data_IF_805805806885
#
_entry.id   IF_805805806885
#
_cell.length_a   1.000
_cell.length_b   1.000
_cell.length_c   1.000
_cell.angle_alpha   90.00
_cell.angle_beta   90.00
_cell.angle_gamma   90.00
#
_symmetry.space_group_name_H-M   'P 1'
#
loop_
_entity.id
_entity.type
_entity.pdbx_description
1 polymer ?
#
# COMPACT_ATOMS: atom_id res chain seq x y z
N UNK A 1 -18.61 -0.06 25.67
CA UNK A 1 -17.94 -0.21 24.60
C UNK A 1 -18.12 -0.27 23.38
N UNK A 2 -17.34 1.04 22.56
CA UNK A 2 -17.54 1.20 20.98
C UNK A 2 -17.03 -0.09 20.64
N UNK A 3 -17.70 -0.58 19.38
CA UNK A 3 -17.29 -1.95 17.97
C UNK A 3 -16.12 -1.32 18.01
N UNK A 4 -14.94 -1.97 18.01
CA UNK A 4 -13.82 -1.90 16.98
C UNK A 4 -13.96 -2.34 15.47
N UNK A 5 -13.15 -2.01 14.69
CA UNK A 5 -13.26 -2.51 13.34
C UNK A 5 -12.12 -3.59 13.05
N UNK A 6 -12.68 -5.01 12.70
CA UNK A 6 -11.44 -5.93 12.62
C UNK A 6 -11.02 -6.36 11.53
N UNK A 7 -10.29 -7.42 10.88
CA UNK A 7 -10.16 -7.47 9.59
C UNK A 7 -10.59 -9.03 10.13
N UNK A 8 -11.67 -9.38 9.12
CA UNK A 8 -12.27 -10.82 8.91
C UNK A 8 -11.85 -11.27 7.50
N UNK A 9 -11.34 -10.82 6.41
CA UNK A 9 -10.52 -11.14 5.24
C UNK A 9 -9.81 -10.32 4.65
N UNK A 10 -8.45 -11.42 3.55
CA UNK A 10 -7.66 -10.51 3.33
C UNK A 10 -7.43 -11.32 1.95
N UNK A 11 -6.84 -10.71 0.70
CA UNK A 11 -6.29 -11.24 -0.61
C UNK A 11 -5.01 -10.55 -0.86
N UNK A 12 -4.80 -10.64 -2.25
CA UNK A 12 -3.58 -10.32 -2.64
C UNK A 12 -3.22 -10.71 -4.08
N UNK A 13 -3.32 -9.69 -5.20
CA UNK A 13 -3.03 -9.93 -6.46
C UNK A 13 -1.28 -9.80 -7.11
N UNK A 14 -0.36 -10.73 -7.55
CA UNK A 14 0.73 -10.14 -7.87
C UNK A 14 0.82 -10.62 -9.09
N UNK A 15 0.92 -9.66 -9.67
CA UNK A 15 1.48 -10.21 -11.54
C UNK A 15 1.99 -10.85 -12.09
N UNK A 16 2.05 -12.36 -12.58
CA UNK A 16 2.83 -13.18 -12.82
C UNK A 16 4.17 -12.39 -13.39
N UNK A 17 4.45 -11.76 -14.04
CA UNK A 17 5.01 -11.27 -15.08
C UNK A 17 6.46 -10.81 -13.81
N UNK A 18 7.22 -10.90 -14.25
CA UNK A 18 8.35 -10.02 -13.43
C UNK A 18 9.16 -9.11 -14.04
N UNK A 19 9.79 -8.03 -13.86
CA UNK A 19 11.27 -7.44 -14.32
C UNK A 19 12.31 -7.97 -13.29
N UNK A 20 13.27 -8.30 -13.28
CA UNK A 20 14.50 -8.31 -12.95
C UNK A 20 15.57 -7.30 -13.08
N UNK A 21 16.07 -6.99 -12.45
CA UNK A 21 17.72 -6.44 -12.46
C UNK A 21 18.34 -6.91 -13.80
N UNK A 22 18.26 -7.80 -14.12
CA UNK A 22 19.02 -8.66 -15.31
C UNK A 22 18.56 -7.31 -16.64
N UNK A 23 17.07 -7.70 -16.70
CA UNK A 23 16.21 -7.31 -17.46
C UNK A 23 16.79 -5.46 -17.19
N UNK A 24 16.50 -4.93 -16.43
CA UNK A 24 17.08 -2.97 -16.13
C UNK A 24 18.20 -2.64 -16.80
N UNK A 25 19.10 -3.44 -16.52
CA UNK A 25 20.51 -3.78 -16.83
C UNK A 25 20.50 -3.63 -18.62
N UNK A 26 20.12 -3.95 -19.09
CA UNK A 26 19.17 -3.75 -20.63
C UNK A 26 18.68 -2.94 -21.06
N UNK A 27 18.46 -2.31 -20.04
CA UNK A 27 17.58 -0.49 -20.37
C UNK A 27 18.52 0.62 -19.89
N UNK A 28 18.96 0.54 -18.58
CA UNK A 28 19.70 1.66 -18.21
C UNK A 28 20.84 1.51 -17.71
N UNK A 29 21.98 2.10 -17.37
CA UNK A 29 23.27 2.30 -17.07
C UNK A 29 23.24 1.84 -15.10
N UNK A 30 23.04 0.07 -15.22
CA UNK A 30 23.11 -0.31 -13.88
C UNK A 30 23.34 -1.90 -13.41
N UNK A 31 23.16 -2.03 -12.32
CA UNK A 31 23.90 -3.50 -12.30
C UNK A 31 23.31 -4.05 -10.94
N UNK A 32 22.83 -5.25 -10.66
CA UNK A 32 22.22 -5.88 -10.03
C UNK A 32 22.63 -5.71 -8.40
N UNK A 33 24.04 -5.79 -7.94
CA UNK A 33 24.53 -5.31 -6.87
C UNK A 33 23.87 -3.88 -6.57
N UNK A 34 24.66 -3.20 -7.37
CA UNK A 34 24.32 -1.60 -6.93
C UNK A 34 22.57 -1.40 -7.06
N UNK A 35 21.56 -1.61 -7.19
CA UNK A 35 20.28 -2.18 -7.26
C UNK A 35 19.83 -2.76 -5.38
N UNK A 36 20.61 -4.02 -5.62
CA UNK A 36 20.31 -4.65 -4.25
C UNK A 36 20.82 -3.66 -3.11
N UNK A 37 22.33 -3.39 -3.44
CA UNK A 37 22.72 -2.48 -2.17
C UNK A 37 21.39 -1.66 -1.79
N UNK A 38 21.37 -0.71 -3.09
CA UNK A 38 20.45 1.01 -2.29
C UNK A 38 18.94 0.01 -2.24
N UNK A 39 18.57 -0.53 -2.41
CA UNK A 39 17.15 -0.85 -2.48
C UNK A 39 16.10 -2.45 -1.78
N UNK A 40 16.96 -3.48 -1.91
CA UNK A 40 16.73 -4.53 -1.28
C UNK A 40 16.12 -5.18 -2.29
N UNK A 41 15.62 -4.74 -4.03
CA UNK A 41 15.03 -5.50 -4.89
C UNK A 41 15.55 -6.45 -5.72
N UNK A 42 15.19 -7.62 -5.73
CA UNK A 42 15.85 -8.03 -6.68
C UNK A 42 14.86 -8.66 -8.19
N UNK A 43 13.34 -8.14 -8.06
CA UNK A 43 12.29 -8.23 -9.43
C UNK A 43 11.41 -7.47 -8.31
N UNK A 44 10.62 -7.41 -10.08
CA UNK A 44 9.09 -6.30 -9.28
C UNK A 44 7.81 -7.12 -10.18
N UNK A 45 7.14 -6.96 -10.07
CA UNK A 45 5.92 -7.32 -10.85
C UNK A 45 5.44 -6.31 -11.49
N UNK A 46 5.30 -6.91 -13.13
CA UNK A 46 4.76 -5.85 -13.62
C UNK A 46 3.44 -6.47 -14.34
N UNK A 47 1.87 -5.32 -14.49
CA UNK A 47 1.27 -5.92 -14.89
C UNK A 47 0.85 -5.48 -16.49
N UNK A 48 0.31 -6.27 -17.00
CA UNK A 48 -0.15 -6.58 -18.45
C UNK A 48 -2.01 -5.65 -18.24
N UNK A 49 -2.31 -6.21 -17.22
CA UNK A 49 -3.88 -5.51 -17.30
C UNK A 49 -3.72 -4.40 -16.36
N UNK A 50 -5.08 -4.06 -16.33
CA UNK A 50 -5.30 -2.30 -15.75
C UNK A 50 -5.32 -2.68 -13.87
N UNK A 51 -5.23 -1.49 -13.53
CA UNK A 51 -4.93 -1.48 -12.06
C UNK A 51 -6.90 -2.12 -11.21
N UNK A 52 -7.13 -1.79 -11.82
CA UNK A 52 -9.07 -2.36 -11.61
C UNK A 52 -9.02 -4.09 -11.74
N UNK A 53 -8.19 -4.40 -12.67
CA UNK A 53 -8.26 -5.84 -13.03
C UNK A 53 -7.26 -6.61 -11.89
N UNK A 54 -5.95 -6.25 -10.86
CA UNK A 54 -5.80 -6.34 -9.74
C UNK A 54 -6.00 -6.41 -8.71
N UNK A 55 -6.90 -5.02 -8.39
CA UNK A 55 -7.73 -5.20 -7.60
C UNK A 55 -9.05 -5.77 -7.27
N UNK A 56 -9.77 -5.98 -8.37
CA UNK A 56 -11.10 -7.42 -8.47
C UNK A 56 -10.30 -8.73 -7.62
N UNK A 57 -9.20 -9.45 -8.15
CA UNK A 57 -8.26 -10.25 -7.98
C UNK A 57 -8.24 -10.33 -6.28
N UNK A 58 -7.64 -9.27 -6.02
CA UNK A 58 -7.45 -9.32 -4.61
C UNK A 58 -8.87 -9.18 -3.50
N UNK A 59 -9.21 -8.38 -4.38
CA UNK A 59 -11.18 -8.06 -3.29
C UNK A 59 -11.61 -9.80 -3.52
N UNK A 60 -11.87 -10.43 -4.76
CA UNK A 60 -12.36 -11.06 -4.61
C UNK A 60 -11.58 -12.62 -3.58
N UNK A 61 -10.42 -12.73 -3.59
CA UNK A 61 -10.04 -13.50 -2.46
C UNK A 61 -10.57 -13.05 -1.42
N UNK A 62 -10.28 -11.63 -0.46
CA UNK A 62 -10.56 -11.20 0.28
C UNK A 62 -11.93 -11.35 1.00
N UNK A 63 -12.67 -11.38 -0.03
CA UNK A 63 -14.25 -11.54 0.38
C UNK A 63 -14.67 -13.27 0.12
N UNK A 64 -14.12 -13.86 -0.33
CA UNK A 64 -13.82 -15.53 0.12
C UNK A 64 -13.07 -15.98 1.64
N UNK A 65 -12.07 -15.12 1.77
CA UNK A 65 -11.55 -15.32 2.81
C UNK A 65 -12.55 -15.21 4.15
N UNK A 66 -13.79 -13.96 3.90
CA UNK A 66 -14.37 -13.80 4.98
C UNK A 66 -15.66 -14.62 5.21
N UNK A 67 -15.68 -15.21 3.89
CA UNK A 67 -16.64 -16.01 3.52
C UNK A 67 -18.12 -15.26 3.00
N UNK A 68 -18.13 -13.74 2.47
CA UNK A 68 -18.79 -12.79 2.22
C UNK A 68 -18.90 -13.15 0.65
N UNK A 69 -20.05 -12.70 0.19
CA UNK A 69 -20.54 -12.42 -1.02
C UNK A 69 -20.39 -11.00 -1.65
N UNK A 70 -19.74 -10.55 -2.27
CA UNK A 70 -19.78 -9.00 -3.04
C UNK A 70 -21.00 -8.47 -2.39
N UNK A 71 -22.22 -8.56 -2.87
CA UNK A 71 -23.57 -7.82 -2.02
C UNK A 71 -23.66 -8.02 -0.86
N UNK A 72 -23.21 -8.25 0.06
CA UNK A 72 -22.82 -8.18 1.73
C UNK A 72 -21.96 -7.30 1.88
N UNK A 73 -21.54 -6.18 0.83
CA UNK A 73 -20.51 -5.11 1.23
C UNK A 73 -20.96 -3.77 1.06
N UNK A 74 -21.15 -3.06 2.25
CA UNK A 74 -22.01 -1.48 2.45
C UNK A 74 -20.83 -0.60 1.93
N UNK A 75 -19.24 -0.90 1.88
CA UNK A 75 -18.68 0.41 1.11
C UNK A 75 -17.28 -0.20 0.95
N UNK A 76 -17.07 0.31 -0.20
CA UNK A 76 -15.74 -0.18 -1.06
C UNK A 76 -14.80 0.90 -1.30
N UNK A 77 -13.42 1.21 -0.27
CA UNK A 77 -12.66 2.00 -0.71
C UNK A 77 -11.43 1.46 -1.72
N UNK A 78 -11.00 2.14 -2.47
CA UNK A 78 -9.89 1.84 -3.54
C UNK A 78 -8.63 2.95 -3.00
N UNK A 79 -7.52 2.63 -2.54
CA UNK A 79 -6.41 3.39 -2.30
C UNK A 79 -5.46 3.22 -3.50
N UNK A 80 -5.34 4.28 -4.50
CA UNK A 80 -4.30 4.12 -5.62
C UNK A 80 -3.61 5.19 -5.82
N UNK A 81 -2.98 5.63 -6.79
CA UNK A 81 -2.47 6.83 -7.08
C UNK A 81 -2.17 6.39 -8.76
N UNK A 82 -2.71 5.53 -8.93
CA UNK A 82 -2.48 4.78 -10.38
C UNK A 82 -4.03 4.54 -10.78
N UNK A 83 -4.55 5.09 -10.57
CA UNK A 83 -6.13 4.94 -11.26
C UNK A 83 -6.26 5.28 -12.90
N UNK A 84 -6.95 3.66 -13.49
CA UNK A 84 -7.28 3.77 -14.95
C UNK A 84 -7.96 4.99 -15.80
N UNK A 85 -9.35 5.78 -14.81
CA UNK A 85 -9.83 6.84 -15.48
C UNK A 85 -9.87 7.71 -14.24
N UNK A 86 -10.06 8.71 -14.65
CA UNK A 86 -10.54 9.66 -13.55
C UNK A 86 -12.03 10.20 -12.73
N UNK A 87 -13.14 9.53 -13.90
CA UNK A 87 -14.31 9.45 -13.40
C UNK A 87 -15.31 8.71 -14.71
N UNK A 88 -15.35 7.49 -13.94
CA UNK A 88 -16.18 7.72 -12.22
C UNK A 88 -14.87 7.16 -11.91
N UNK A 89 -15.00 7.23 -10.28
CA UNK A 89 -13.84 6.30 -9.56
C UNK A 89 -13.70 4.95 -9.95
N UNK A 90 -12.20 4.73 -9.86
CA UNK A 90 -11.94 3.79 -9.83
C UNK A 90 -12.52 2.60 -9.05
N UNK A 91 -13.25 2.67 -7.80
CA UNK A 91 -13.68 2.46 -6.92
C UNK A 91 -15.50 1.87 -7.50
N UNK A 92 -16.06 2.31 -8.46
CA UNK A 92 -17.49 2.31 -8.72
C UNK A 92 -17.21 1.42 -9.98
N UNK A 93 -15.98 1.61 -10.90
CA UNK A 93 -15.98 0.15 -11.43
C UNK A 93 -15.67 -0.87 -10.91
N UNK A 94 -14.53 -0.98 -10.01
CA UNK A 94 -14.83 -2.45 -9.30
C UNK A 94 -15.88 -2.79 -8.53
N UNK A 95 -16.85 -1.74 -8.27
CA UNK A 95 -18.04 -2.28 -7.10
C UNK A 95 -19.03 -2.86 -8.14
N UNK A 96 -19.09 -2.04 -9.82
CA UNK A 96 -19.84 -2.28 -10.86
C UNK A 96 -19.56 -4.35 -10.87
N UNK A 97 -17.67 -4.02 -11.49
CA UNK A 97 -17.00 -5.53 -11.52
C UNK A 97 -17.44 -6.57 -10.70
N UNK A 98 -17.26 -6.42 -9.34
CA UNK A 98 -17.15 -7.13 -8.18
C UNK A 98 -18.96 -7.72 -8.31
N UNK A 99 -19.67 -6.94 -8.66
CA UNK A 99 -21.64 -7.26 -8.36
C UNK A 99 -21.53 -6.84 -6.54
N UNK A 100 -20.88 -5.62 -5.95
CA UNK A 100 -21.28 -5.46 -4.89
C UNK A 100 -22.16 -3.96 -5.02
N UNK A 101 -23.19 -4.40 -5.30
CA UNK A 101 -24.61 -3.63 -5.86
C UNK A 101 -25.02 -2.49 -4.64
N UNK A 102 -24.61 -3.25 -3.42
CA UNK A 102 -25.24 -2.44 -2.09
C UNK A 102 -24.14 -1.59 -1.76
N UNK A 103 -22.42 -1.65 -2.42
CA UNK A 103 -22.00 -1.17 -1.93
C UNK A 103 -21.57 0.36 -2.33
N UNK A 104 -21.67 1.68 -1.27
CA UNK A 104 -21.15 2.99 -1.58
C UNK A 104 -19.80 2.88 -2.55
N UNK A 105 -19.18 3.51 -2.69
CA UNK A 105 -17.60 3.56 -3.27
C UNK A 105 -17.06 5.14 -3.55
N UNK A 106 -15.83 5.13 -3.46
CA UNK A 106 -14.89 5.89 -3.24
C UNK A 106 -13.11 5.98 -3.58
N UNK A 107 -12.44 6.35 -4.25
CA UNK A 107 -11.18 6.32 -4.74
C UNK A 107 -10.36 7.03 -3.46
N UNK A 108 -8.98 6.72 -3.05
CA UNK A 108 -8.64 7.61 -1.76
C UNK A 108 -6.97 7.99 -2.25
N UNK A 109 -7.11 8.50 -1.93
CA UNK A 109 -5.21 9.08 -2.83
C UNK A 109 -4.56 9.72 -1.35
N UNK A 110 -3.67 8.57 -0.70
CA UNK A 110 -2.95 9.55 0.49
C UNK A 110 -1.65 8.83 0.21
N UNK A 111 -1.32 8.63 -1.47
CA UNK A 111 0.33 7.75 -1.94
C UNK A 111 0.69 6.45 -1.16
N UNK A 112 1.72 6.26 -0.67
CA UNK A 112 1.93 4.90 0.16
C UNK A 112 1.53 4.99 1.29
N UNK A 113 0.89 5.75 1.79
CA UNK A 113 0.03 5.43 2.97
C UNK A 113 -1.66 5.39 2.61
N UNK A 114 -1.66 5.29 1.60
CA UNK A 114 -3.54 4.96 1.12
C UNK A 114 -3.87 4.00 2.17
N UNK A 115 -3.28 2.86 2.65
CA UNK A 115 -3.56 1.82 3.14
C UNK A 115 -4.11 2.40 4.59
N UNK A 116 -3.05 3.13 5.18
CA UNK A 116 -3.37 3.40 7.09
C UNK A 116 -4.49 4.18 6.33
N UNK A 117 -4.64 5.18 5.88
CA UNK A 117 -6.12 5.94 5.55
C UNK A 117 -6.99 5.81 5.18
N UNK A 118 -6.72 4.68 5.00
CA UNK A 118 -8.34 3.90 4.32
C UNK A 118 -8.56 2.79 5.65
N UNK A 119 -7.70 2.08 6.38
CA UNK A 119 -8.16 1.44 7.33
C UNK A 119 -8.71 2.39 8.10
N UNK A 120 -8.23 3.34 8.70
CA UNK A 120 -8.37 4.02 9.44
C UNK A 120 -10.00 5.14 9.30
N UNK A 121 -10.48 5.22 7.89
CA UNK A 121 -11.48 5.52 6.73
C UNK A 121 -12.40 4.58 7.63
N UNK A 122 -12.36 3.02 7.25
CA UNK A 122 -12.73 2.10 7.45
C UNK A 122 -13.17 1.75 8.53
N UNK A 123 -12.15 1.66 10.09
CA UNK A 123 -12.47 1.87 10.75
C UNK A 123 -13.49 2.68 11.41
N UNK A 124 -13.69 4.26 10.99
CA UNK A 124 -14.40 5.39 11.50
C UNK A 124 -15.83 5.34 11.25
N UNK A 125 -16.01 4.69 9.66
CA UNK A 125 -16.83 4.35 9.39
C UNK A 125 -18.06 3.07 10.47
N UNK A 126 -17.14 2.12 10.33
CA UNK A 126 -18.00 0.91 11.13
C UNK A 126 -18.20 1.56 12.54
N UNK A 127 -17.45 2.16 13.14
CA UNK A 127 -17.49 2.07 14.91
C UNK A 127 -18.38 4.07 14.97
N UNK A 128 -18.60 4.46 13.64
CA UNK A 128 -19.41 5.32 13.75
C UNK A 128 -21.08 5.16 13.25
N UNK A 129 -21.07 3.83 12.72
CA UNK A 129 -22.23 3.43 12.18
C UNK A 129 -22.73 3.48 11.35
N UNK A 130 -21.85 3.67 10.03
CA UNK A 130 -22.38 4.25 9.05
C UNK A 130 -21.88 3.07 7.66
N UNK A 131 -21.54 1.84 8.25
CA UNK A 131 -21.50 0.91 7.27
C UNK A 131 -21.00 -0.39 8.07
N UNK A 132 -21.11 -1.43 7.83
CA UNK A 132 -21.19 -2.66 8.64
C UNK A 132 -20.21 -3.71 8.25
N UNK A 133 -19.94 -3.69 6.93
CA UNK A 133 -18.71 -4.07 5.86
C UNK A 133 -18.15 -3.44 5.31
N UNK A 134 -16.87 -2.93 4.97
CA UNK A 134 -15.76 -2.04 4.82
C UNK A 134 -14.75 -3.13 3.76
N UNK A 135 -14.84 -2.66 2.24
CA UNK A 135 -13.89 -3.95 1.64
C UNK A 135 -13.23 -2.67 1.29
N UNK A 136 -12.16 -2.68 1.64
CA UNK A 136 -10.74 -1.89 1.60
C UNK A 136 -9.67 -2.43 0.84
N UNK A 137 -9.18 -1.92 -0.38
CA UNK A 137 -8.57 -2.26 -1.60
C UNK A 137 -7.11 -1.31 -1.80
N UNK A 138 -6.15 -1.69 -1.58
CA UNK A 138 -4.83 -1.35 -2.25
C UNK A 138 -4.53 -1.62 -3.32
N UNK A 139 -4.19 -0.63 -5.14
CA UNK A 139 -4.14 -1.67 -5.96
C UNK A 139 -3.15 -0.22 -6.70
N UNK A 140 -1.97 -0.72 -7.65
CA UNK A 140 -1.22 -0.04 -8.39
C UNK A 140 -0.54 -0.58 -9.47
N UNK A 141 -0.29 0.15 -10.35
CA UNK A 141 0.50 -0.32 -11.56
C UNK A 141 1.06 1.24 -12.18
N UNK A 142 2.58 1.20 -11.43
CA UNK A 142 3.16 1.86 -11.20
C UNK A 142 4.33 2.19 -12.01
N UNK A 143 4.51 0.78 -12.90
CA UNK A 143 5.78 1.01 -13.89
C UNK A 143 4.87 1.70 -14.72
N UNK A 144 4.05 1.69 -15.35
CA UNK A 144 3.34 2.50 -16.83
C UNK A 144 3.47 4.05 -16.28
N UNK A 145 3.73 4.57 -15.44
CA UNK A 145 3.77 6.02 -14.93
C UNK A 145 5.73 6.15 -14.57
N UNK A 146 6.55 5.19 -14.84
CA UNK A 146 8.02 4.94 -14.88
C UNK A 146 8.91 5.80 -16.09
N UNK A 147 9.82 6.13 -15.51
CA UNK A 147 10.62 6.91 -16.33
C UNK A 147 11.80 6.06 -16.71
N UNK A 148 11.61 4.78 -17.59
CA UNK A 148 12.87 3.48 -17.63
C UNK A 148 14.46 4.67 -18.41
N UNK A 149 14.30 5.45 -18.13
CA UNK A 149 15.36 6.54 -18.91
C UNK A 149 16.17 7.25 -17.52
N UNK A 150 15.62 6.99 -16.43
CA UNK A 150 16.16 7.39 -15.51
C UNK A 150 16.38 6.28 -13.88
N UNK A 151 17.81 5.74 -14.12
CA UNK A 151 17.98 4.95 -13.16
C UNK A 151 17.67 4.84 -11.79
N UNK A 152 17.85 6.04 -11.31
CA UNK A 152 16.91 6.15 -9.98
C UNK A 152 15.66 5.97 -9.69
N UNK A 153 15.15 6.08 -10.40
CA UNK A 153 13.27 5.55 -10.17
C UNK A 153 12.88 4.57 -10.90
N UNK A 154 13.36 3.93 -11.91
CA UNK A 154 12.71 2.51 -12.87
C UNK A 154 13.19 1.33 -11.84
N UNK A 155 14.07 1.88 -11.01
CA UNK A 155 14.17 0.54 -10.06
C UNK A 155 13.86 0.41 -9.18
N UNK A 156 12.77 1.18 -8.32
CA UNK A 156 12.15 0.97 -6.88
C UNK A 156 11.02 0.29 -7.12
N UNK A 157 9.63 0.92 -8.39
CA UNK A 157 8.64 0.36 -8.21
C UNK A 157 7.71 -0.61 -8.90
N UNK A 158 7.22 -2.02 -8.29
CA UNK A 158 6.54 -2.79 -9.09
C UNK A 158 4.57 -2.32 -8.83
N UNK A 159 4.14 -3.47 -9.58
CA UNK A 159 2.53 -3.26 -9.37
C UNK A 159 1.88 -5.00 -8.80
N UNK A 160 0.63 -4.43 -8.35
CA UNK A 160 0.44 -5.24 -7.23
C UNK A 160 -0.87 -4.67 -6.78
N UNK A 161 -2.10 -5.55 -6.17
CA UNK A 161 -2.79 -5.15 -5.38
C UNK A 161 -2.63 -6.52 -4.24
N UNK A 162 -3.44 -6.00 -2.96
CA UNK A 162 -4.10 -6.44 -1.54
C UNK A 162 -5.39 -6.13 -0.97
N UNK A 163 -6.07 -6.57 -0.84
CA UNK A 163 -7.40 -6.23 0.19
C UNK A 163 -7.52 -6.73 1.13
N UNK A 164 -8.49 -6.18 2.16
CA UNK A 164 -9.30 -6.85 2.97
C UNK A 164 -10.69 -6.55 3.45
N UNK A 165 -11.53 -7.22 3.75
CA UNK A 165 -12.84 -6.63 4.53
C UNK A 165 -12.84 -6.43 6.14
N UNK A 166 -12.96 -5.72 6.30
CA UNK A 166 -13.33 -5.39 7.95
C UNK A 166 -14.68 -5.06 8.34
N UNK A 167 -14.86 -5.56 9.12
CA UNK A 167 -16.26 -5.71 9.87
C UNK A 167 -16.18 -5.33 11.58
N UNK A 168 -17.63 -4.94 12.19
CA UNK A 168 -17.35 -5.17 13.86
C UNK A 168 -16.63 -6.08 14.48
N UNK A 169 -16.07 -5.91 15.38
CA UNK A 169 -15.41 -6.73 16.35
C UNK A 169 -16.67 -7.65 16.65
N UNK A 170 -16.00 -8.64 17.39
CA UNK A 170 -17.38 -9.14 18.65
C UNK A 170 -16.32 -9.56 19.58
N UNK A 171 -15.16 -9.80 19.50
CA UNK A 171 -14.42 -9.93 21.06
C UNK A 171 -13.22 -8.43 21.37
N UNK A 172 -13.58 -7.11 20.57
CA UNK A 172 -13.13 -6.17 21.30
C UNK A 172 -11.28 -6.18 20.31
N UNK A 173 -11.09 -6.33 19.64
CA UNK A 173 -10.04 -7.03 18.78
C UNK A 173 -10.11 -5.77 17.85
N UNK A 174 -9.31 -5.50 16.75
CA UNK A 174 -9.17 -4.65 15.97
C UNK A 174 -8.18 -3.57 15.95
N UNK A 175 -8.53 -2.72 15.42
CA UNK A 175 -7.87 -1.30 14.97
C UNK A 175 -8.00 -0.61 16.06
N UNK A 176 -6.45 -0.79 16.85
CA UNK A 176 -6.63 -0.14 18.27
C UNK A 176 -6.21 1.30 18.38
N UNK A 177 -5.42 1.97 17.22
CA UNK A 177 -5.16 3.03 17.43
C UNK A 177 -4.77 3.42 15.77
N UNK A 178 -5.02 4.90 15.75
CA UNK A 178 -4.46 4.76 14.41
C UNK A 178 -3.03 6.71 14.67
N UNK A 179 -2.45 7.03 13.69
CA UNK A 179 -1.80 7.58 13.95
C UNK A 179 -1.40 8.33 12.13
N UNK A 180 -2.38 9.46 11.97
CA UNK A 180 -2.14 10.02 10.56
C UNK A 180 -1.65 10.86 10.62
N UNK A 181 -0.87 11.66 9.88
CA UNK A 181 -0.34 12.84 9.58
C UNK A 181 0.38 13.51 8.11
N UNK A 182 0.05 14.59 7.85
CA UNK A 182 1.03 14.45 6.75
C UNK A 182 1.84 16.20 6.79
N UNK A 183 2.97 15.87 5.20
CA UNK A 183 3.75 17.09 6.00
C UNK A 183 4.32 17.69 4.21
N UNK A 184 3.05 18.81 3.62
CA UNK A 184 2.77 19.35 2.55
C UNK A 184 4.37 19.84 1.78
N UNK A 185 5.39 20.16 2.74
CA UNK A 185 6.62 20.95 2.55
C UNK A 185 7.20 19.89 1.82
N UNK A 186 7.63 18.84 2.91
CA UNK A 186 8.31 17.48 2.41
C UNK A 186 7.53 16.56 1.01
N UNK A 187 6.52 16.74 0.96
CA UNK A 187 6.05 16.88 -0.18
C UNK A 187 6.31 16.69 -1.68
N UNK A 188 6.93 17.89 -1.26
CA UNK A 188 8.07 18.38 -3.19
C UNK A 188 8.90 17.29 -3.11
N UNK A 189 9.33 16.98 -2.15
CA UNK A 189 10.62 15.84 -2.17
C UNK A 189 10.22 14.73 -2.99
N UNK A 190 8.68 14.43 -3.15
CA UNK A 190 8.26 13.49 -4.24
C UNK A 190 7.12 13.76 -5.02
N UNK A 191 7.23 13.94 -6.32
CA UNK A 191 5.82 14.16 -7.23
C UNK A 191 5.93 13.48 -8.45
N UNK A 192 4.63 13.20 -8.50
CA UNK A 192 4.02 12.61 -9.95
C UNK A 192 3.14 13.59 -10.85
N UNK A 193 3.88 14.65 -11.68
CA UNK A 193 3.44 15.40 -12.46
C UNK A 193 1.99 14.81 -13.17
N UNK A 194 2.14 14.03 -13.69
CA UNK A 194 1.66 12.99 -15.33
C UNK A 194 0.33 12.35 -14.48
N UNK A 195 0.09 11.96 -13.60
CA UNK A 195 -1.40 11.87 -13.30
C UNK A 195 -2.37 13.07 -12.66
N UNK A 196 -1.88 14.54 -12.68
CA UNK A 196 -2.49 15.38 -12.25
C UNK A 196 -2.99 16.51 -13.64
N UNK A 197 -3.75 17.46 -13.49
CA UNK A 197 -3.71 18.49 -14.68
C UNK A 197 -2.78 19.31 -14.93
N UNK A 198 -1.69 19.23 -14.49
CA UNK A 198 -0.73 19.58 -14.69
C UNK A 198 0.04 18.93 -15.54
N UNK A 199 0.06 17.34 -16.01
CA UNK A 199 0.64 16.87 -16.59
C UNK A 199 0.09 16.98 -18.26
N UNK A 200 -1.47 17.21 -17.88
CA UNK A 200 -2.33 16.85 -19.12
C UNK A 200 -2.07 18.46 -20.29
N UNK A 201 -1.61 19.54 -19.28
CA UNK A 201 -1.65 21.13 -20.12
C UNK A 201 -0.49 21.09 -20.46
N UNK A 202 0.90 20.52 -20.26
CA UNK A 202 1.48 20.73 -21.25
C UNK A 202 1.98 19.89 -22.18
N UNK A 203 2.44 21.05 -23.16
CA UNK A 203 2.56 20.94 -24.30
C UNK A 203 4.05 19.39 -24.16
N UNK A 204 3.51 18.86 -25.14
CA UNK A 204 4.65 17.34 -25.06
C UNK A 204 6.27 17.76 -25.24
N UNK A 205 6.97 19.24 -24.30
CA UNK A 205 7.69 19.98 -24.86
C UNK A 205 8.55 19.86 -23.53
N UNK A 206 7.73 19.57 -22.26
CA UNK A 206 8.27 19.78 -20.81
C UNK A 206 8.64 18.25 -20.10
N UNK A 207 9.84 18.15 -20.57
CA UNK A 207 10.26 16.40 -19.78
C UNK A 207 10.03 16.56 -18.28
N UNK A 208 10.09 17.99 -17.64
CA UNK A 208 9.74 17.68 -16.30
C UNK A 208 8.67 17.00 -15.79
N UNK A 209 7.10 17.65 -16.52
CA UNK A 209 5.95 17.29 -16.45
C UNK A 209 5.64 15.79 -16.38
N UNK A 210 6.72 15.09 -17.07
CA UNK A 210 6.68 13.38 -17.66
C UNK A 210 7.57 12.17 -16.80
N UNK A 211 8.18 12.84 -15.41
CA UNK A 211 8.93 11.92 -14.86
C UNK A 211 8.46 12.38 -13.15
N UNK A 212 8.45 11.40 -12.41
CA UNK A 212 8.96 11.35 -10.83
C UNK A 212 9.85 12.24 -10.60
N UNK A 213 9.68 13.36 -9.64
CA UNK A 213 10.75 14.16 -8.87
C UNK A 213 11.03 13.03 -7.84
N UNK A 214 12.42 12.96 -7.80
CA UNK A 214 12.44 12.27 -6.22
C UNK A 214 13.94 12.35 -6.07
N UNK A 215 13.61 13.33 -4.97
CA UNK A 215 14.85 13.59 -4.07
C UNK A 215 15.01 12.31 -2.78
N UNK A 216 16.01 11.48 -3.32
CA UNK A 216 15.86 9.51 -2.33
C UNK A 216 16.43 10.03 -1.18
N UNK A 217 17.55 11.02 -0.80
CA UNK A 217 17.83 11.75 0.24
C UNK A 217 17.16 12.12 1.51
N UNK A 218 16.04 12.83 0.92
CA UNK A 218 15.62 13.91 1.81
C UNK A 218 14.30 12.73 1.89
N UNK A 219 13.85 11.77 1.12
CA UNK A 219 12.54 11.24 0.93
C UNK A 219 13.25 9.65 2.04
N UNK A 220 14.52 9.31 2.26
CA UNK A 220 14.92 8.49 3.31
C UNK A 220 14.71 9.26 4.38
N UNK A 221 15.61 10.67 4.89
CA UNK A 221 15.76 10.53 5.92
C UNK A 221 14.04 11.03 6.99
N UNK A 222 12.83 11.94 5.62
CA UNK A 222 11.97 12.02 6.18
C UNK A 222 11.12 10.66 7.14
N UNK A 223 11.44 9.61 6.09
CA UNK A 223 10.55 8.37 5.69
C UNK A 223 11.04 7.78 7.79
N UNK A 224 12.22 7.66 7.21
CA UNK A 224 12.74 7.08 8.88
C UNK A 224 12.29 7.56 10.53
N UNK A 225 12.60 8.82 9.88
CA UNK A 225 11.92 10.08 11.11
C UNK A 225 10.50 9.77 11.37
N UNK A 226 9.67 9.58 10.20
CA UNK A 226 8.18 9.85 10.49
C UNK A 226 7.88 8.70 10.85
N UNK A 227 8.21 7.02 10.53
CA UNK A 227 7.85 5.91 10.79
C UNK A 227 8.11 5.97 11.98
N UNK A 228 9.63 6.21 12.59
CA UNK A 228 9.61 5.93 14.22
C UNK A 228 8.57 6.79 15.29
N UNK A 229 8.63 8.26 14.48
CA UNK A 229 7.67 8.61 15.05
C UNK A 229 6.27 8.77 15.34
N UNK A 230 5.44 8.26 14.24
CA UNK A 230 3.93 7.73 13.77
C UNK A 230 4.11 5.81 14.74
N UNK A 231 4.67 5.36 14.51
CA UNK A 231 5.06 3.98 15.71
C UNK A 231 4.93 4.29 16.76
N UNK A 232 5.52 5.38 17.12
CA UNK A 232 5.48 5.83 18.77
C UNK A 232 4.34 6.32 19.24
N UNK A 233 3.54 7.23 18.71
CA UNK A 233 2.47 8.06 18.86
C UNK A 233 1.27 7.14 18.89
N UNK A 234 1.60 6.42 17.65
CA UNK A 234 0.65 5.08 17.79
C UNK A 234 0.22 3.84 18.91
N UNK A 235 1.62 3.15 19.29
CA UNK A 235 1.10 3.11 20.55
C UNK A 235 1.12 3.47 22.11
N UNK A 236 1.29 5.13 22.11
CA UNK A 236 1.22 5.38 22.84
C UNK A 236 -0.51 5.93 23.27
N UNK A 237 -1.10 5.53 21.87
CA UNK A 237 -2.45 5.92 21.87
C UNK A 237 -3.30 4.74 21.93
N UNK A 238 -2.63 3.43 21.75
CA UNK A 238 -2.94 2.30 21.99
C UNK A 238 -3.03 2.17 23.28
N UNK A 239 -2.12 2.73 24.18
CA UNK A 239 -2.06 2.38 25.92
C UNK A 239 -1.16 0.52 25.71
N UNK A 240 -0.06 0.60 24.53
CA UNK A 240 0.44 -0.41 24.27
C UNK A 240 2.31 -0.33 24.17
N UNK A 241 3.25 -0.92 24.57
CA UNK A 241 4.46 -0.81 24.45
C UNK A 241 5.01 -1.33 23.32
N UNK A 242 6.32 -1.02 22.51
CA UNK A 242 6.60 -2.22 21.43
C UNK A 242 6.77 -3.62 21.25
N UNK A 243 7.04 -4.00 22.76
CA UNK A 243 7.31 -5.69 23.80
C UNK A 243 6.41 -6.05 23.38
N UNK A 244 5.10 -5.51 22.99
CA UNK A 244 3.05 -5.70 23.00
C UNK A 244 3.30 -6.33 21.34
N UNK A 245 3.83 -5.57 20.80
CA UNK A 245 3.41 -6.03 19.29
C UNK A 245 4.35 -7.55 18.58
N UNK A 246 3.82 -8.10 18.68
CA UNK A 246 4.00 -9.24 17.49
C UNK A 246 5.24 -9.40 16.58
N UNK A 247 4.37 -8.34 15.08
CA UNK A 247 5.47 -8.59 14.08
C UNK A 247 4.83 -6.89 13.58
N UNK A 248 5.70 -6.56 13.33
CA UNK A 248 5.65 -4.99 12.26
C UNK A 248 5.49 -5.48 10.78
N UNK A 249 4.60 -5.02 9.78
CA UNK A 249 3.99 -5.00 8.57
C UNK A 249 4.39 -3.43 8.15
N UNK A 250 5.12 -2.95 7.59
CA UNK A 250 5.53 -1.82 7.02
C UNK A 250 5.78 -1.39 5.45
N UNK A 251 5.14 -0.33 5.38
CA UNK A 251 5.42 -0.23 3.70
C UNK A 251 6.49 -0.56 3.30
N UNK A 252 6.69 -1.11 2.20
CA UNK A 252 7.75 -1.92 1.55
C UNK A 252 8.30 -0.68 0.58
N UNK A 253 8.70 0.50 0.76
CA UNK A 253 9.63 1.33 -0.09
C UNK A 253 11.02 0.90 -0.70
N UNK A 254 11.27 0.44 0.56
CA UNK A 254 13.11 0.57 0.38
C UNK A 254 13.42 -0.55 1.52
N UNK A 255 14.05 -1.71 1.34
CA UNK A 255 14.28 -2.43 2.64
C UNK A 255 15.79 -1.26 3.84
N UNK A 256 16.51 -0.66 3.08
CA UNK A 256 17.14 0.32 4.32
C UNK A 256 16.54 1.35 4.81
N UNK A 257 15.29 1.90 4.13
CA UNK A 257 14.24 2.83 5.23
C UNK A 257 13.91 2.05 6.24
N UNK A 258 13.09 0.53 5.70
CA UNK A 258 12.81 -0.32 7.30
C UNK A 258 13.43 -0.66 8.46
N UNK A 259 14.29 -1.03 7.52
CA UNK A 259 15.97 -1.53 8.48
C UNK A 259 16.42 -0.22 9.65
N UNK A 260 16.41 0.97 9.40
CA UNK A 260 16.73 1.91 9.91
C UNK A 260 15.75 2.85 10.23
N UNK A 261 14.70 2.06 10.34
CA UNK A 261 13.66 2.84 11.26
C UNK A 261 13.61 1.73 12.45
N UNK A 262 13.25 0.76 11.94
CA UNK A 262 13.35 -1.16 12.73
C UNK A 262 14.47 -1.00 14.03
N UNK A 263 15.86 -0.46 13.59
CA UNK A 263 17.34 -0.09 14.35
C UNK A 263 16.75 0.80 15.25
N UNK A 264 16.14 2.06 14.59
CA UNK A 264 15.81 3.17 16.01
C UNK A 264 14.44 2.73 16.78
N UNK A 265 13.60 2.19 16.15
CA UNK A 265 12.69 1.81 16.99
C UNK A 265 12.82 0.72 17.91
N UNK A 266 14.36 -0.17 17.96
CA UNK A 266 14.63 -1.43 18.65
C UNK A 266 14.13 -2.82 18.44
N UNK A 267 13.29 -2.94 17.26
CA UNK A 267 13.01 -3.70 16.85
C UNK A 267 13.85 -5.16 16.41
N UNK A 268 13.34 -6.37 16.36
CA UNK A 268 13.58 -7.46 16.04
C UNK A 268 13.45 -7.93 14.89
N UNK A 269 14.49 -7.87 13.56
CA UNK A 269 14.01 -8.00 12.47
C UNK A 269 13.41 -9.02 11.91
N UNK A 270 13.40 -10.32 12.93
CA UNK A 270 12.66 -11.20 13.02
C UNK A 270 10.81 -11.11 12.91
N UNK A 271 10.79 -9.69 13.62
CA UNK A 271 9.20 -9.78 13.71
C UNK A 271 8.71 -8.49 12.37
N UNK A 272 10.01 -8.63 11.72
CA UNK A 272 9.58 -7.19 10.17
C UNK A 272 9.41 -8.13 9.12
N UNK A 273 7.66 -7.76 8.45
CA UNK A 273 7.70 -8.43 7.18
C UNK A 273 8.37 -7.61 6.54
N UNK A 274 8.90 -8.65 5.31
CA UNK A 274 9.96 -7.98 4.22
C UNK A 274 9.41 -9.14 3.45
N UNK A 275 9.01 -8.51 2.18
CA UNK A 275 8.38 -8.71 1.04
C UNK A 275 8.86 -8.03 -0.53
N UNK A 276 9.82 -6.83 -0.16
CA UNK A 276 10.07 -5.74 -0.96
C UNK A 276 10.86 -6.77 -2.28
N UNK A 277 11.81 -7.31 -1.68
CA UNK A 277 13.01 -7.85 -2.89
C UNK A 277 12.10 -8.47 -3.74
N UNK A 278 11.13 -9.30 -3.90
CA UNK A 278 10.35 -10.11 -4.72
C UNK A 278 9.44 -9.21 -5.37
N UNK A 279 8.62 -8.39 -4.60
CA UNK A 279 7.46 -6.96 -5.32
C UNK A 279 8.16 -5.88 -5.77
N UNK A 280 8.89 -5.32 -4.98
CA UNK A 280 9.53 -4.15 -5.19
C UNK A 280 8.13 -3.07 -4.08
N UNK A 281 8.28 -1.53 -4.86
CA UNK A 281 7.46 -0.64 -3.97
C UNK A 281 6.39 -0.63 -5.13
N UNK A 282 4.91 -0.88 -4.19
CA UNK A 282 4.06 -1.34 -4.90
C UNK A 282 2.82 -0.23 -3.90
N UNK A 283 3.79 0.57 -3.10
CA UNK A 283 2.95 1.98 -3.04
C UNK A 283 1.62 1.33 -1.84
N UNK A 284 0.63 2.24 -2.27
CA UNK A 284 -0.36 1.98 -1.24
C UNK A 284 -1.31 0.30 -1.62
N UNK A 285 -0.78 -0.42 -2.36
CA UNK A 285 -1.15 -2.28 -1.94
C UNK A 285 0.07 -3.41 -1.78
N UNK A 286 0.80 -2.16 -0.78
CA UNK A 286 2.05 -3.00 -0.44
C UNK A 286 2.01 -3.19 0.93
N UNK A 287 1.87 -2.52 1.89
CA UNK A 287 0.88 -2.81 3.07
C UNK A 287 -0.10 -4.09 3.06
N UNK A 288 -1.20 -4.15 2.64
CA UNK A 288 -1.99 -5.02 2.39
C UNK A 288 -1.30 -6.70 1.83
N UNK A 289 -0.51 -6.37 0.74
CA UNK A 289 -0.49 -7.53 0.08
C UNK A 289 1.04 -8.28 1.04
N UNK A 290 1.56 -7.17 1.77
CA UNK A 290 2.55 -7.78 3.25
C UNK A 290 1.72 -8.39 4.07
N UNK A 291 0.36 -7.89 4.35
CA UNK A 291 0.18 -8.57 5.57
C UNK A 291 -0.52 -10.07 4.85
N UNK A 292 -0.63 -10.26 3.67
CA UNK A 292 -1.17 -11.46 2.98
C UNK A 292 0.18 -12.53 3.26
N UNK A 293 0.72 -12.11 2.58
CA UNK A 293 2.10 -12.43 2.55
C UNK A 293 2.52 -13.18 4.21
N UNK A 294 2.21 -12.11 5.62
CA UNK A 294 2.54 -12.38 7.03
C UNK A 294 1.49 -13.20 7.59
N UNK A 295 0.98 -13.69 6.98
CA UNK A 295 -0.52 -14.59 7.31
C UNK A 295 -0.14 -15.90 6.21
N UNK A 296 -0.03 -15.65 5.26
CA UNK A 296 0.35 -17.03 4.73
C UNK A 296 1.88 -17.55 5.16
N UNK A 297 2.32 -16.82 5.66
CA UNK A 297 4.26 -17.70 6.32
C UNK A 297 3.72 -17.74 7.75
N UNK A 298 2.68 -16.95 8.22
CA UNK A 298 2.95 -17.90 9.40
C UNK A 298 3.47 -16.80 10.81
N UNK A 299 3.81 -15.72 10.32
CA UNK A 299 4.44 -14.34 10.70
C UNK A 299 3.48 -13.92 11.85
N UNK A 300 2.26 -13.92 11.62
CA UNK A 300 1.24 -12.83 12.52
C UNK A 300 -0.13 -14.63 12.20
N UNK A 301 -1.04 -14.70 13.49
CA UNK A 301 -2.17 -15.25 13.33
C UNK A 301 -3.13 -14.73 13.74
N UNK A 302 -4.39 -15.11 13.89
CA UNK A 302 -5.35 -14.60 14.44
C UNK A 302 -5.15 -14.38 15.96
N UNK A 303 -5.65 -12.95 16.45
CA UNK A 303 -5.34 -12.51 17.91
C UNK A 303 -3.65 -11.83 17.65
N UNK A 304 -2.77 -12.16 16.79
CA UNK A 304 -1.57 -11.12 17.08
C UNK A 304 -1.53 -9.69 17.14
N UNK A 305 -0.75 -8.90 17.85
CA UNK A 305 -0.62 -7.26 17.72
C UNK A 305 0.27 -7.24 16.48
N UNK A 306 0.23 -6.07 15.78
CA UNK A 306 0.57 -6.33 14.40
C UNK A 306 0.48 -4.56 14.13
#
# INVERSE_FOLDING_TARGET
MTARATFTGWGKCVPPVKLTNADLEQLVDTDNDWIVERTGIHERGISHVETTDLAEVAALRALAAAGLEPADIDMLILATVTPEITCPSNACVLQERLGAVNAAAFDLNAACSGWIYGTATASSMITGGMAERVLLVGAEKLHWVMDYWDRATCILFGDGAGAAVLEPSQNGDGVLAADLGADGVAGRTMVFPTLGTRGRLSSHRDPFLHRLHFDGRAVFKIAVQGIEASVRRALDRAGLSLADVDAVIPHQANERIISAAGRRLGLDPDRVMLNIATHGNSAAASVPMALADALETGLIQPGSIV
#
